data_IF_995977862774
#
_entry.id   IF_995977862774
#
_cell.length_a   1.000
_cell.length_b   1.000
_cell.length_c   1.000
_cell.angle_alpha   90.00
_cell.angle_beta   90.00
_cell.angle_gamma   90.00
#
_symmetry.space_group_name_H-M   'P 1'
#
loop_
_entity.id
_entity.type
_entity.pdbx_description
1 polymer ?
#
# COMPACT_ATOMS: atom_id res chain seq x y z
N UNK A 1 24.49 -39.41 -49.99
CA UNK A 1 25.11 -37.79 -49.94
C UNK A 1 23.94 -36.81 -50.50
N UNK A 2 23.37 -35.79 -49.75
CA UNK A 2 22.68 -34.76 -50.27
C UNK A 2 23.14 -33.69 -48.89
N UNK A 3 23.70 -32.54 -48.92
CA UNK A 3 24.06 -31.37 -48.13
C UNK A 3 22.88 -31.09 -47.16
N UNK A 4 22.93 -30.99 -45.53
CA UNK A 4 21.90 -30.05 -44.93
C UNK A 4 22.94 -28.39 -44.97
N UNK A 5 21.91 -27.58 -45.29
CA UNK A 5 22.66 -26.09 -44.57
C UNK A 5 21.91 -25.68 -43.71
N UNK A 6 22.03 -25.59 -42.35
CA UNK A 6 20.94 -24.93 -41.56
C UNK A 6 22.25 -23.73 -41.50
N UNK A 7 21.72 -22.47 -41.83
CA UNK A 7 21.96 -20.83 -41.25
C UNK A 7 21.22 -20.99 -39.95
N UNK A 8 22.07 -20.26 -38.97
CA UNK A 8 21.92 -19.75 -37.90
C UNK A 8 22.13 -18.58 -38.57
N UNK A 9 21.25 -17.20 -37.66
CA UNK A 9 21.75 -16.15 -37.78
C UNK A 9 21.58 -15.55 -36.75
N UNK A 10 22.30 -15.53 -35.41
CA UNK A 10 22.59 -14.90 -34.31
C UNK A 10 22.89 -13.86 -33.81
N UNK A 11 22.23 -12.81 -33.68
CA UNK A 11 22.87 -11.41 -33.34
C UNK A 11 21.62 -10.94 -32.66
N UNK A 12 21.90 -10.79 -30.74
CA UNK A 12 23.09 -10.38 -30.34
C UNK A 12 22.92 -8.61 -30.68
N UNK A 13 22.27 -8.37 -29.75
CA UNK A 13 22.36 -6.62 -29.23
C UNK A 13 21.89 -6.59 -27.66
N UNK A 14 23.02 -5.98 -27.14
CA UNK A 14 23.23 -5.51 -25.99
C UNK A 14 22.22 -4.95 -25.20
N UNK A 15 22.11 -5.43 -24.19
CA UNK A 15 21.39 -4.34 -22.68
C UNK A 15 22.51 -3.53 -22.40
N UNK A 16 21.92 -2.44 -22.40
CA UNK A 16 21.95 -1.03 -21.79
C UNK A 16 21.57 -0.75 -20.69
N UNK A 17 22.03 -1.27 -19.45
CA UNK A 17 21.73 -1.19 -18.24
C UNK A 17 22.44 0.02 -17.93
N UNK A 18 21.13 0.98 -17.96
CA UNK A 18 21.33 2.46 -17.18
C UNK A 18 21.56 2.16 -15.92
N UNK A 19 22.39 2.05 -15.13
CA UNK A 19 22.47 2.23 -13.71
C UNK A 19 22.76 3.88 -13.47
N UNK A 20 21.88 4.36 -13.17
CA UNK A 20 21.53 5.81 -12.43
C UNK A 20 21.95 5.80 -10.82
N UNK A 21 22.80 5.42 -10.63
CA UNK A 21 23.47 5.92 -9.34
C UNK A 21 24.14 7.40 -8.88
N UNK A 22 23.62 8.23 -8.35
CA UNK A 22 24.26 9.46 -7.51
C UNK A 22 23.28 10.34 -7.30
N UNK A 23 23.43 10.85 -6.05
CA UNK A 23 23.86 11.38 -5.50
C UNK A 23 24.09 12.09 -3.96
N UNK A 24 23.45 11.25 -2.77
CA UNK A 24 23.23 12.14 -1.80
C UNK A 24 24.68 12.84 -1.41
N UNK A 25 24.26 14.58 -1.30
CA UNK A 25 24.91 15.24 -1.01
C UNK A 25 24.30 16.14 -0.28
N UNK A 26 24.88 15.37 1.27
CA UNK A 26 24.76 16.25 2.50
C UNK A 26 25.76 17.25 2.51
N UNK A 27 25.24 18.66 2.82
CA UNK A 27 25.72 19.60 2.46
C UNK A 27 25.63 20.09 4.38
N UNK A 28 27.09 19.27 4.91
CA UNK A 28 26.82 19.65 6.43
C UNK A 28 27.69 21.22 5.73
N UNK A 29 27.05 22.35 6.44
CA UNK A 29 27.48 23.53 6.26
C UNK A 29 28.25 24.03 7.88
N UNK A 30 29.69 23.43 8.21
CA UNK A 30 29.91 24.67 9.13
C UNK A 30 30.53 25.64 8.99
N UNK A 31 29.88 26.45 9.58
CA UNK A 31 30.19 28.22 9.88
C UNK A 31 29.76 28.21 11.20
N UNK A 32 30.92 28.17 11.55
CA UNK A 32 31.44 28.91 13.17
C UNK A 32 31.62 30.45 12.78
N UNK A 33 31.30 31.26 13.36
CA UNK A 33 31.96 32.33 14.16
C UNK A 33 30.81 33.48 14.12
N UNK A 34 30.75 34.02 16.01
CA UNK A 34 30.66 34.63 16.66
C UNK A 34 29.74 35.98 16.09
N UNK A 35 28.75 36.49 16.88
CA UNK A 35 28.38 37.57 17.34
C UNK A 35 27.72 37.45 18.46
N UNK A 36 28.44 37.69 19.28
CA UNK A 36 27.60 38.05 21.01
C UNK A 36 26.58 39.22 20.50
N UNK A 37 25.64 39.38 20.51
CA UNK A 37 24.89 40.83 21.03
C UNK A 37 23.85 40.22 22.69
N UNK A 38 24.68 40.39 23.43
CA UNK A 38 23.59 40.61 24.73
C UNK A 38 22.69 41.51 25.06
N UNK A 39 21.56 41.07 24.70
CA UNK A 39 20.37 41.95 24.79
C UNK A 39 20.68 42.01 26.16
N UNK A 40 21.08 42.95 26.71
CA UNK A 40 21.29 43.86 28.03
C UNK A 40 20.00 44.45 28.27
N UNK A 41 18.48 43.90 28.10
CA UNK A 41 17.72 44.56 28.17
C UNK A 41 17.52 45.61 30.13
N UNK A 42 17.99 46.54 30.07
CA UNK A 42 17.95 47.16 31.28
C UNK A 42 16.51 46.97 32.19
N UNK A 43 17.17 46.18 33.14
CA UNK A 43 15.82 46.13 34.57
C UNK A 43 15.10 46.92 34.45
N UNK A 44 15.34 48.22 34.66
CA UNK A 44 14.79 49.13 34.42
C UNK A 44 13.37 49.44 33.48
N UNK A 45 13.79 48.79 32.29
CA UNK A 45 12.66 48.56 31.42
C UNK A 45 11.33 47.83 32.08
N UNK A 46 11.41 46.67 32.38
CA UNK A 46 10.52 45.68 32.86
C UNK A 46 9.59 46.45 34.16
N UNK A 47 10.24 47.07 34.40
CA UNK A 47 9.33 48.05 35.27
C UNK A 47 8.21 48.97 35.04
N UNK A 48 8.42 49.67 34.30
CA UNK A 48 7.87 50.12 33.15
C UNK A 48 6.68 49.29 32.43
N UNK A 49 7.18 48.34 31.88
CA UNK A 49 6.20 47.51 30.61
C UNK A 49 5.28 46.82 32.06
N UNK A 50 5.51 46.13 33.77
CA UNK A 50 4.48 45.86 34.31
C UNK A 50 3.99 47.43 35.05
N UNK A 51 4.15 48.55 34.91
CA UNK A 51 3.01 49.35 35.58
C UNK A 51 2.18 49.98 34.40
N UNK A 52 2.19 49.93 32.90
CA UNK A 52 1.09 50.34 32.27
C UNK A 52 0.62 49.45 31.38
N UNK A 53 0.75 48.24 31.24
CA UNK A 53 -0.42 46.82 31.32
C UNK A 53 -0.85 45.71 32.32
N UNK A 54 -1.18 46.84 33.59
CA UNK A 54 -2.37 46.28 34.61
C UNK A 54 -3.88 46.39 33.78
N UNK A 55 -3.72 44.91 33.35
CA UNK A 55 -5.21 44.46 32.99
C UNK A 55 -5.81 44.71 34.35
N UNK A 56 -6.91 45.58 34.41
CA UNK A 56 -7.83 45.42 36.03
C UNK A 56 -8.39 44.09 36.76
N UNK A 57 -8.26 43.32 35.61
CA UNK A 57 -8.51 41.77 35.63
C UNK A 57 -7.18 41.14 36.26
N UNK A 58 -5.93 41.29 35.91
CA UNK A 58 -4.79 40.40 36.46
C UNK A 58 -4.92 40.84 38.13
N UNK A 59 -5.21 42.28 38.57
CA UNK A 59 -4.78 42.73 39.77
C UNK A 59 -6.37 42.11 40.61
N UNK A 60 -7.46 42.07 39.77
CA UNK A 60 -8.11 41.68 41.10
C UNK A 60 -7.90 40.21 40.74
N UNK A 61 -7.78 39.40 40.10
CA UNK A 61 -7.34 37.99 40.21
C UNK A 61 -6.22 37.41 40.91
N UNK A 62 -5.02 38.62 41.32
CA UNK A 62 -3.87 38.15 41.81
C UNK A 62 -4.31 38.74 43.27
N UNK A 63 -5.73 39.75 43.58
CA UNK A 63 -5.61 40.08 45.08
C UNK A 63 -6.48 38.60 45.27
N UNK A 64 -8.02 38.41 44.43
CA UNK A 64 -8.60 36.88 44.78
C UNK A 64 -7.47 35.77 45.36
N UNK A 65 -6.39 35.54 44.69
CA UNK A 65 -5.78 34.50 44.94
C UNK A 65 -4.93 34.84 46.13
N UNK A 66 -4.35 35.53 46.35
CA UNK A 66 -4.00 36.19 48.36
C UNK A 66 -5.15 36.00 48.88
N UNK A 67 -6.49 36.01 49.06
CA UNK A 67 -7.37 35.81 50.12
C UNK A 67 -8.07 34.94 49.99
N UNK A 68 -8.46 33.75 48.98
CA UNK A 68 -8.77 32.91 48.87
C UNK A 68 -8.23 31.31 48.81
N UNK A 69 -7.08 31.84 48.37
CA UNK A 69 -6.16 30.90 47.80
C UNK A 69 -6.86 30.36 46.95
N UNK A 70 -8.09 30.33 46.20
CA UNK A 70 -8.45 29.70 44.96
C UNK A 70 -8.66 30.75 43.64
N UNK A 71 -8.15 30.33 42.30
CA UNK A 71 -7.90 30.45 41.14
C UNK A 71 -8.98 29.91 40.63
N UNK A 72 -10.18 30.90 39.64
CA UNK A 72 -10.80 30.46 38.90
C UNK A 72 -11.03 30.64 37.29
N UNK A 73 -9.74 31.28 36.87
CA UNK A 73 -9.16 31.38 35.48
C UNK A 73 -8.52 30.33 34.79
N UNK A 74 -9.26 30.23 33.13
CA UNK A 74 -8.54 28.96 32.43
C UNK A 74 -7.59 29.96 31.54
N UNK A 75 -7.50 30.68 31.81
CA UNK A 75 -6.77 31.25 30.64
C UNK A 75 -5.14 31.33 31.25
N UNK A 76 -4.36 30.79 30.72
CA UNK A 76 -2.93 30.12 30.87
C UNK A 76 -2.09 31.89 30.83
N UNK A 77 -2.25 33.06 29.88
CA UNK A 77 -1.46 33.69 29.45
C UNK A 77 -1.94 34.93 30.70
N UNK A 78 -3.25 34.66 30.97
CA UNK A 78 -3.68 35.91 32.69
C UNK A 78 -2.93 34.88 33.75
N UNK A 79 -2.74 33.91 33.64
CA UNK A 79 -2.62 33.17 35.00
C UNK A 79 -0.63 34.16 34.83
N UNK A 80 -0.11 33.47 33.84
CA UNK A 80 1.36 33.73 33.68
C UNK A 80 1.65 35.35 34.12
N UNK A 81 0.59 36.24 33.50
CA UNK A 81 0.65 37.85 34.11
C UNK A 81 0.52 38.04 35.95
N UNK A 82 -0.44 37.17 36.33
CA UNK A 82 -0.53 37.55 37.38
C UNK A 82 0.55 36.57 38.19
N UNK A 83 1.02 36.09 38.04
CA UNK A 83 2.25 35.02 38.62
C UNK A 83 3.56 35.90 38.64
N UNK A 84 3.88 36.28 37.44
CA UNK A 84 4.71 37.98 37.07
C UNK A 84 4.51 39.12 38.70
N UNK A 85 3.03 39.17 38.70
CA UNK A 85 3.01 40.49 39.46
C UNK A 85 2.81 39.93 40.67
N UNK A 86 2.44 38.74 41.48
CA UNK A 86 2.94 38.37 42.81
C UNK A 86 4.23 37.92 42.97
N UNK A 87 5.42 37.71 42.21
CA UNK A 87 6.22 37.70 42.48
C UNK A 87 7.28 38.70 42.37
N UNK A 88 6.84 40.09 41.55
CA UNK A 88 7.13 40.96 41.61
C UNK A 88 7.21 41.58 43.32
N UNK A 89 5.52 41.48 43.63
CA UNK A 89 5.35 42.01 45.00
C UNK A 89 6.22 40.96 46.11
N UNK A 90 6.09 39.90 45.94
CA UNK A 90 7.10 39.13 46.88
C UNK A 90 8.43 39.74 47.32
N UNK A 91 9.22 40.15 45.84
CA UNK A 91 10.34 40.50 46.57
C UNK A 91 10.25 41.77 46.94
N UNK A 92 9.42 42.61 46.50
CA UNK A 92 9.31 44.04 47.25
C UNK A 92 9.09 43.98 48.90
N UNK A 93 8.50 42.81 49.27
CA UNK A 93 7.75 42.37 51.05
C UNK A 93 9.21 42.21 51.42
N UNK A 94 9.57 41.00 50.77
CA UNK A 94 11.14 40.96 51.23
C UNK A 94 11.94 41.81 51.54
N UNK A 95 12.42 42.94 50.63
CA UNK A 95 13.60 43.89 50.69
C UNK A 95 12.61 45.00 52.14
N UNK A 96 11.62 45.34 52.20
CA UNK A 96 10.84 45.75 52.91
C UNK A 96 10.08 45.22 54.48
N UNK A 97 10.97 43.64 55.17
CA UNK A 97 10.96 43.40 56.16
C UNK A 97 9.76 42.77 56.70
N UNK A 98 8.72 42.22 55.12
CA UNK A 98 7.32 41.75 55.78
C UNK A 98 7.49 40.09 55.28
N UNK A 99 7.90 39.65 56.45
CA UNK A 99 8.25 38.27 56.38
C UNK A 99 7.26 37.19 56.03
N UNK A 100 6.17 37.77 56.82
CA UNK A 100 5.09 36.78 57.31
C UNK A 100 3.99 37.09 55.71
N UNK A 101 4.31 38.26 55.28
CA UNK A 101 3.29 38.66 53.98
C UNK A 101 3.98 37.86 52.99
N UNK A 102 5.03 38.01 52.97
CA UNK A 102 5.91 37.19 51.75
C UNK A 102 5.65 35.39 51.78
N UNK A 103 5.89 34.99 52.94
CA UNK A 103 5.19 33.63 52.90
C UNK A 103 4.36 33.24 52.44
N UNK A 104 3.12 33.95 53.00
CA UNK A 104 1.64 33.63 52.31
C UNK A 104 1.69 34.05 50.88
N UNK A 105 2.00 35.18 50.39
CA UNK A 105 2.37 35.10 48.28
C UNK A 105 3.49 33.94 47.99
N UNK A 106 4.24 33.20 48.73
CA UNK A 106 4.76 31.84 48.23
C UNK A 106 4.02 30.51 48.42
N UNK A 107 3.46 31.15 49.18
CA UNK A 107 2.15 30.34 49.24
C UNK A 107 1.33 29.63 47.98
N UNK A 108 0.39 31.06 47.94
CA UNK A 108 -0.34 31.11 46.91
C UNK A 108 0.15 31.12 45.35
N UNK A 109 1.93 31.08 45.42
CA UNK A 109 2.50 31.29 43.81
C UNK A 109 3.03 29.79 43.92
N UNK A 110 2.78 29.07 44.52
CA UNK A 110 3.35 27.69 44.72
C UNK A 110 1.88 27.03 43.83
N UNK A 111 0.54 27.63 44.62
CA UNK A 111 -0.91 26.86 43.98
C UNK A 111 -1.11 27.61 42.69
N UNK A 112 -0.51 28.96 42.22
CA UNK A 112 -0.37 29.30 40.85
C UNK A 112 -0.12 28.69 39.64
N UNK A 113 1.63 28.34 40.35
CA UNK A 113 2.22 27.73 39.18
C UNK A 113 1.84 25.88 39.20
N UNK A 114 1.10 25.65 40.08
CA UNK A 114 0.83 24.42 40.01
C UNK A 114 -0.31 24.68 39.32
N UNK A 115 -0.95 25.05 39.07
CA UNK A 115 -2.34 25.62 37.96
C UNK A 115 -1.69 25.63 36.82
N UNK A 116 -1.30 26.37 36.24
CA UNK A 116 -0.61 27.00 35.62
C UNK A 116 0.43 25.78 34.13
N UNK A 117 0.96 24.72 35.63
CA UNK A 117 1.18 23.65 34.69
C UNK A 117 0.51 22.39 34.43
N UNK A 118 -1.06 22.55 35.10
CA UNK A 118 -2.17 21.84 34.38
C UNK A 118 -2.50 22.40 33.51
N UNK A 119 -3.10 23.88 33.64
CA UNK A 119 -3.56 24.22 32.16
C UNK A 119 -2.43 24.07 30.94
N UNK A 120 -1.48 24.25 30.72
CA UNK A 120 -0.60 24.17 30.10
C UNK A 120 -0.29 22.76 29.32
N UNK A 121 -0.02 21.86 30.11
CA UNK A 121 -0.27 20.22 30.09
C UNK A 121 -1.89 19.94 29.53
N UNK A 122 -2.67 20.47 29.54
CA UNK A 122 -4.06 20.08 28.68
C UNK A 122 -4.32 20.89 27.48
N UNK A 123 -3.60 22.48 27.22
CA UNK A 123 -3.58 22.93 26.43
C UNK A 123 -2.24 21.76 25.23
N UNK A 124 -1.41 21.49 25.71
CA UNK A 124 -0.59 20.82 24.97
C UNK A 124 -0.85 19.27 24.79
N UNK A 125 -2.02 18.66 25.48
CA UNK A 125 -3.06 17.31 25.04
C UNK A 125 -3.81 17.37 24.70
N UNK A 126 -4.46 19.10 24.45
CA UNK A 126 -5.48 19.09 23.43
C UNK A 126 -5.03 19.49 22.18
N UNK A 127 -3.87 20.02 21.92
CA UNK A 127 -2.90 20.76 20.67
C UNK A 127 -2.65 19.09 19.82
N UNK A 128 -2.29 18.12 20.76
CA UNK A 128 -1.20 16.97 20.01
C UNK A 128 -2.49 16.35 19.67
N UNK A 129 -3.69 16.19 20.68
CA UNK A 129 -4.83 15.12 20.50
C UNK A 129 -5.47 15.71 18.98
N UNK A 130 -5.50 16.85 18.50
CA UNK A 130 -6.56 17.63 17.34
C UNK A 130 -5.01 17.15 16.27
N UNK A 131 -3.87 17.11 16.24
CA UNK A 131 -2.75 16.82 14.92
C UNK A 131 -3.23 15.92 14.81
N UNK A 132 -2.94 15.03 15.92
CA UNK A 132 -3.10 13.25 15.33
C UNK A 132 -4.49 12.94 14.97
N UNK A 133 -5.76 13.35 15.25
CA UNK A 133 -6.60 13.61 14.87
C UNK A 133 -6.96 13.93 13.33
N UNK A 134 -6.34 15.09 13.25
CA UNK A 134 -6.19 15.74 11.53
C UNK A 134 -5.47 14.68 10.77
N UNK A 135 -4.63 14.02 10.99
CA UNK A 135 -3.21 13.50 10.81
C UNK A 135 -4.15 11.56 10.26
N UNK A 136 -4.99 11.40 11.29
CA UNK A 136 -5.55 9.86 11.17
C UNK A 136 -7.39 10.02 10.11
N UNK A 137 -7.55 11.63 10.02
CA UNK A 137 -8.82 11.81 8.98
C UNK A 137 -8.37 12.31 7.40
N UNK A 138 -7.28 12.34 7.54
CA UNK A 138 -6.28 11.96 6.25
C UNK A 138 -5.65 10.83 6.03
N UNK A 139 -5.79 10.06 6.26
CA UNK A 139 -5.25 8.74 6.07
C UNK A 139 -6.87 8.20 6.15
N UNK A 140 -7.52 7.76 6.37
CA UNK A 140 -8.65 7.38 6.08
C UNK A 140 -9.56 8.12 5.07
N UNK A 141 -9.43 9.29 5.13
CA UNK A 141 -10.01 9.75 3.31
C UNK A 141 -9.14 9.41 2.13
N UNK A 142 -8.04 9.30 2.71
CA UNK A 142 -6.69 9.02 1.49
C UNK A 142 -7.31 7.61 1.32
N UNK A 143 -7.68 6.60 1.80
CA UNK A 143 -7.71 4.95 1.81
C UNK A 143 -9.53 5.26 1.39
N UNK A 144 -10.13 5.88 1.66
CA UNK A 144 -11.68 5.64 1.03
C UNK A 144 -10.91 6.22 -0.66
N UNK A 145 -10.67 7.03 -0.87
CA UNK A 145 -10.74 7.42 -2.44
C UNK A 145 -9.73 6.63 -2.71
N UNK A 146 -8.79 6.18 -2.52
CA UNK A 146 -7.61 5.19 -2.83
C UNK A 146 -8.51 3.50 -3.39
N UNK A 147 -9.15 2.97 -2.56
CA UNK A 147 -10.41 1.76 -2.46
C UNK A 147 -11.51 2.16 -3.71
N UNK A 148 -11.98 2.89 -3.77
CA UNK A 148 -12.96 3.36 -4.93
C UNK A 148 -12.17 3.96 -5.93
N UNK A 149 -10.62 4.33 -6.19
CA UNK A 149 -10.48 4.21 -7.89
C UNK A 149 -9.67 2.94 -7.99
N UNK A 150 -9.68 2.24 -6.71
CA UNK A 150 -8.90 0.47 -7.57
C UNK A 150 -10.24 -0.30 -7.70
N UNK A 151 -11.52 -0.30 -7.12
CA UNK A 151 -12.71 -0.60 -7.45
C UNK A 151 -13.25 0.07 -8.99
N UNK A 152 -12.95 1.07 -9.34
CA UNK A 152 -13.08 1.56 -10.77
C UNK A 152 -12.35 0.71 -11.69
N UNK A 153 -11.31 1.10 -10.63
CA UNK A 153 -10.24 0.48 -12.30
C UNK A 153 -10.34 -0.94 -12.76
N UNK A 154 -11.22 -2.17 -11.41
CA UNK A 154 -10.98 -3.65 -11.98
C UNK A 154 -12.56 -3.26 -12.53
N UNK A 155 -13.57 -2.60 -12.55
CA UNK A 155 -15.10 -2.61 -12.89
C UNK A 155 -14.50 -2.10 -14.09
N UNK A 156 -13.94 -0.80 -14.98
CA UNK A 156 -13.62 -0.78 -16.38
C UNK A 156 -12.44 -2.00 -16.52
N UNK A 157 -11.47 -2.36 -16.36
CA UNK A 157 -10.95 -3.53 -16.54
C UNK A 157 -11.69 -5.09 -16.92
N UNK A 158 -12.44 -5.06 -16.16
CA UNK A 158 -13.61 -6.28 -16.32
C UNK A 158 -14.47 -5.73 -17.52
N UNK A 159 -15.14 -4.68 -18.22
CA UNK A 159 -15.69 -4.21 -18.88
C UNK A 159 -15.07 -4.22 -20.14
N UNK A 160 -13.76 -4.21 -20.29
CA UNK A 160 -12.68 -4.13 -21.13
C UNK A 160 -12.79 -5.60 -21.72
N UNK A 161 -12.23 -6.67 -20.48
CA UNK A 161 -12.03 -8.14 -20.87
C UNK A 161 -13.36 -8.31 -21.13
N UNK A 162 -14.78 -8.37 -21.36
CA UNK A 162 -15.81 -8.98 -21.61
C UNK A 162 -16.13 -8.59 -22.81
N UNK A 163 -15.97 -7.26 -23.21
CA UNK A 163 -15.96 -6.63 -24.81
C UNK A 163 -14.83 -7.52 -25.32
N UNK A 164 -13.52 -7.72 -24.92
CA UNK A 164 -12.86 -8.37 -25.94
C UNK A 164 -13.16 -10.18 -26.07
N UNK A 165 -13.54 -10.49 -25.10
CA UNK A 165 -14.45 -11.96 -24.87
C UNK A 165 -15.25 -12.02 -26.19
N UNK A 166 -16.31 -11.16 -25.77
CA UNK A 166 -17.24 -11.12 -26.83
C UNK A 166 -16.85 -11.20 -28.57
N UNK A 167 -15.86 -10.49 -28.33
CA UNK A 167 -14.77 -10.14 -30.19
C UNK A 167 -14.46 -12.03 -30.73
N UNK A 168 -14.00 -12.15 -29.32
CA UNK A 168 -13.40 -13.40 -29.83
C UNK A 168 -14.44 -14.19 -30.23
N UNK A 169 -15.56 -14.82 -29.81
CA UNK A 169 -16.56 -15.27 -29.43
C UNK A 169 -17.47 -15.12 -31.17
N UNK A 170 -17.47 -13.94 -31.31
CA UNK A 170 -17.92 -13.82 -32.52
C UNK A 170 -16.96 -14.11 -33.38
N UNK A 171 -15.72 -14.07 -33.45
CA UNK A 171 -14.59 -14.32 -34.53
C UNK A 171 -14.78 -15.99 -34.77
N UNK A 172 -15.00 -16.26 -33.32
CA UNK A 172 -14.87 -18.15 -33.45
C UNK A 172 -16.29 -18.66 -34.26
N UNK A 173 -17.41 -17.68 -34.08
CA UNK A 173 -18.57 -18.34 -34.69
C UNK A 173 -18.50 -18.02 -35.91
N UNK A 174 -18.03 -16.98 -36.95
CA UNK A 174 -17.54 -16.30 -38.00
C UNK A 174 -16.61 -17.49 -38.40
N UNK A 175 -15.80 -18.44 -38.05
CA UNK A 175 -14.65 -18.88 -38.52
C UNK A 175 -15.28 -20.23 -38.66
N UNK A 176 -16.63 -21.28 -37.68
CA UNK A 176 -17.06 -22.05 -37.91
C UNK A 176 -17.91 -21.68 -39.17
N UNK A 177 -19.04 -20.73 -38.93
CA UNK A 177 -19.48 -20.44 -40.21
C UNK A 177 -19.26 -20.48 -41.87
N UNK A 178 -17.95 -20.18 -42.00
CA UNK A 178 -17.07 -20.15 -42.92
C UNK A 178 -16.09 -21.67 -42.61
N UNK A 179 -15.80 -22.46 -42.05
CA UNK A 179 -15.40 -23.70 -42.58
C UNK A 179 -16.72 -24.73 -42.97
N UNK A 180 -17.83 -24.54 -42.33
CA UNK A 180 -18.98 -24.89 -42.70
C UNK A 180 -19.63 -24.62 -44.45
N UNK A 181 -19.17 -23.18 -44.93
CA UNK A 181 -19.65 -23.02 -46.16
C UNK A 181 -18.74 -23.36 -46.94
N UNK A 182 -17.63 -23.58 -46.89
CA UNK A 182 -16.51 -23.97 -47.62
C UNK A 182 -16.16 -25.73 -47.63
N UNK A 183 -17.28 -26.04 -46.51
CA UNK A 183 -17.15 -27.65 -46.74
C UNK A 183 -18.21 -27.91 -47.60
N UNK A 184 -19.71 -26.75 -47.26
CA UNK A 184 -20.14 -27.14 -48.16
C UNK A 184 -20.44 -27.17 -49.56
N UNK A 185 -19.21 -25.99 -50.44
CA UNK A 185 -19.31 -25.55 -51.63
C UNK A 185 -18.60 -26.79 -52.53
N UNK A 186 -19.07 -26.40 -53.61
CA UNK A 186 -18.92 -27.22 -54.66
C UNK A 186 -17.72 -28.09 -54.98
N UNK A 187 -16.58 -26.96 -54.81
CA UNK A 187 -14.95 -27.03 -55.04
C UNK A 187 -14.67 -28.02 -53.99
N UNK A 188 -15.29 -28.51 -52.93
CA UNK A 188 -14.67 -29.40 -51.73
C UNK A 188 -15.43 -30.65 -52.10
N UNK A 189 -16.61 -30.80 -52.44
CA UNK A 189 -17.49 -31.54 -52.92
C UNK A 189 -16.74 -32.35 -54.30
N UNK A 190 -16.57 -31.84 -54.86
CA UNK A 190 -15.82 -32.46 -56.36
C UNK A 190 -14.28 -32.63 -55.55
N UNK A 191 -13.52 -32.87 -54.81
CA UNK A 191 -12.55 -33.33 -54.56
C UNK A 191 -12.83 -34.71 -54.17
N UNK A 192 -14.03 -35.60 -53.54
CA UNK A 192 -14.29 -36.15 -52.61
C UNK A 192 -15.11 -37.13 -54.30
N UNK A 193 -15.65 -36.70 -54.81
CA UNK A 193 -16.97 -37.25 -56.16
C UNK A 193 -15.71 -37.60 -56.91
N UNK A 194 -15.11 -38.26 -57.13
CA UNK A 194 -14.10 -39.15 -57.90
C UNK A 194 -13.34 -40.79 -57.91
N UNK A 195 -14.92 -41.04 -59.04
CA UNK A 195 -14.70 -42.57 -59.64
C UNK A 195 -13.51 -43.12 -59.76
N UNK A 196 -12.86 -44.07 -59.60
CA UNK A 196 -11.82 -45.34 -59.79
C UNK A 196 -11.70 -45.39 -61.35
N UNK A 197 -10.56 -45.21 -61.57
CA UNK A 197 -10.67 -46.23 -62.86
C UNK A 197 -11.20 -47.46 -62.91
N UNK A 198 -11.00 -48.32 -62.29
CA UNK A 198 -11.95 -49.41 -62.55
C UNK A 198 -13.93 -49.13 -62.31
N UNK A 199 -14.13 -48.23 -61.85
CA UNK A 199 -15.63 -47.94 -62.05
C UNK A 199 -15.68 -47.68 -63.65
N UNK A 200 -14.93 -46.43 -63.79
CA UNK A 200 -14.95 -46.01 -65.23
C UNK A 200 -14.86 -47.12 -66.39
N UNK A 201 -14.06 -47.84 -65.87
CA UNK A 201 -14.02 -49.01 -67.08
C UNK A 201 -14.91 -49.80 -67.38
N UNK A 202 -15.41 -50.30 -65.84
CA UNK A 202 -16.46 -51.27 -65.95
C UNK A 202 -17.68 -50.42 -66.81
N UNK A 203 -18.26 -48.94 -65.92
CA UNK A 203 -19.14 -47.83 -67.18
C UNK A 203 -19.01 -48.31 -68.82
N UNK A 204 -17.66 -47.98 -68.78
CA UNK A 204 -17.19 -48.16 -70.64
C UNK A 204 -17.71 -49.59 -71.34
N UNK A 205 -17.11 -50.49 -70.78
CA UNK A 205 -17.35 -52.12 -70.86
C UNK A 205 -19.11 -52.12 -70.83
N UNK A 206 -19.64 -51.91 -69.99
CA UNK A 206 -21.15 -51.59 -70.19
C UNK A 206 -21.83 -51.30 -71.26
N UNK A 207 -21.53 -49.74 -71.62
CA UNK A 207 -21.69 -49.09 -73.00
C UNK A 207 -21.39 -49.93 -73.28
N UNK A 208 -20.22 -50.24 -73.83
CA UNK A 208 -19.96 -51.60 -75.72
C UNK A 208 -20.57 -52.76 -75.44
N UNK A 209 -20.50 -53.26 -74.50
CA UNK A 209 -21.56 -54.63 -74.68
C UNK A 209 -23.04 -54.70 -74.83
N UNK A 210 -23.56 -53.08 -74.52
CA UNK A 210 -24.78 -52.36 -74.94
C UNK A 210 -24.84 -52.60 -75.95
N UNK A 211 -24.25 -51.68 -76.81
CA UNK A 211 -24.33 -51.40 -78.17
C UNK A 211 -23.95 -52.37 -78.83
N UNK A 212 -23.35 -53.73 -78.95
CA UNK A 212 -23.09 -54.84 -78.73
C UNK A 212 -24.31 -55.61 -79.29
N UNK A 213 -25.28 -55.57 -78.02
CA UNK A 213 -26.51 -56.47 -77.99
C UNK A 213 -26.16 -57.30 -77.05
N UNK A 214 -24.88 -57.58 -76.45
CA UNK A 214 -24.86 -58.98 -75.64
C UNK A 214 -25.57 -58.60 -74.13
N UNK A 215 -26.65 -59.24 -74.09
CA UNK A 215 -27.40 -58.37 -72.66
C UNK A 215 -26.95 -58.97 -71.65
N UNK A 216 -26.41 -60.36 -71.83
CA UNK A 216 -26.35 -61.02 -70.81
C UNK A 216 -25.10 -61.00 -69.90
N UNK A 217 -23.68 -60.50 -70.68
CA UNK A 217 -23.29 -59.95 -70.10
C UNK A 217 -23.13 -58.33 -69.73
N UNK A 218 -23.70 -57.71 -70.28
CA UNK A 218 -23.93 -56.66 -69.73
C UNK A 218 -24.90 -56.76 -68.56
N UNK A 219 -25.73 -57.34 -68.48
CA UNK A 219 -26.43 -56.95 -66.87
C UNK A 219 -25.20 -57.80 -65.92
N UNK A 220 -24.89 -59.04 -66.84
CA UNK A 220 -23.07 -58.83 -65.15
C UNK A 220 -22.51 -57.36 -64.97
N UNK A 221 -21.59 -57.40 -65.93
CA UNK A 221 -20.90 -55.84 -65.87
C UNK A 221 -21.79 -55.01 -65.47
N UNK A 222 -22.45 -54.43 -65.49
CA UNK A 222 -23.60 -53.50 -65.05
C UNK A 222 -24.19 -53.66 -63.31
N UNK A 223 -24.32 -55.05 -62.89
CA UNK A 223 -24.39 -55.24 -61.67
C UNK A 223 -22.68 -55.01 -60.93
N UNK A 224 -22.14 -55.31 -61.25
CA UNK A 224 -20.51 -54.79 -60.72
C UNK A 224 -20.22 -53.71 -60.70
N UNK A 225 -20.96 -53.12 -61.81
CA UNK A 225 -20.60 -51.56 -61.66
C UNK A 225 -21.10 -50.74 -60.80
N UNK A 226 -22.57 -51.19 -60.42
CA UNK A 226 -23.86 -50.87 -59.41
C UNK A 226 -22.94 -51.41 -58.10
N UNK A 227 -22.63 -52.11 -57.62
CA UNK A 227 -22.23 -52.74 -56.40
C UNK A 227 -20.64 -51.94 -56.22
N UNK A 228 -19.84 -51.37 -57.49
CA UNK A 228 -18.46 -51.07 -57.10
C UNK A 228 -18.78 -49.75 -56.55
N UNK A 229 -19.98 -48.68 -57.48
CA UNK A 229 -20.31 -47.15 -57.33
C UNK A 229 -21.11 -47.30 -56.04
N UNK A 230 -21.70 -48.17 -55.33
CA UNK A 230 -22.58 -48.19 -53.53
C UNK A 230 -20.88 -48.34 -52.78
N UNK A 231 -20.17 -49.06 -53.15
CA UNK A 231 -19.18 -48.87 -52.08
C UNK A 231 -18.14 -48.05 -52.37
N UNK A 232 -17.84 -47.39 -53.82
CA UNK A 232 -17.06 -46.28 -53.70
C UNK A 232 -17.54 -44.77 -53.19
N UNK A 233 -18.87 -44.84 -53.32
CA UNK A 233 -19.97 -43.69 -52.71
C UNK A 233 -20.08 -43.56 -51.44
N UNK A 234 -20.11 -44.96 -50.51
CA UNK A 234 -19.56 -44.94 -49.03
C UNK A 234 -18.56 -44.32 -48.29
N UNK A 235 -17.69 -45.29 -49.31
CA UNK A 235 -16.57 -44.98 -49.16
C UNK A 235 -15.89 -43.49 -49.18
N UNK A 236 -16.41 -42.53 -50.07
CA UNK A 236 -16.33 -41.35 -50.67
C UNK A 236 -17.03 -40.16 -49.49
N UNK A 237 -18.19 -40.86 -48.80
CA UNK A 237 -18.87 -40.16 -47.98
C UNK A 237 -18.23 -40.13 -46.64
N UNK A 238 -17.80 -41.64 -46.30
CA UNK A 238 -16.76 -41.88 -45.34
C UNK A 238 -15.63 -40.62 -44.98
N UNK A 239 -15.17 -41.03 -46.16
CA UNK A 239 -13.95 -39.77 -46.20
C UNK A 239 -14.30 -38.11 -45.91
N UNK A 240 -15.19 -38.07 -46.47
CA UNK A 240 -15.90 -36.56 -46.49
C UNK A 240 -16.13 -36.13 -45.08
N UNK A 241 -16.45 -37.51 -44.30
CA UNK A 241 -17.46 -37.00 -42.98
C UNK A 241 -16.44 -36.65 -41.67
N UNK A 242 -15.06 -38.06 -41.94
CA UNK A 242 -13.96 -38.12 -41.53
C UNK A 242 -13.03 -36.82 -41.40
N UNK A 243 -12.76 -36.17 -42.50
CA UNK A 243 -11.95 -35.25 -42.81
C UNK A 243 -12.65 -33.91 -42.29
N UNK A 244 -14.25 -33.63 -42.34
CA UNK A 244 -14.79 -32.37 -42.07
C UNK A 244 -14.90 -32.60 -40.44
N UNK A 245 -14.57 -33.52 -39.41
CA UNK A 245 -14.66 -34.18 -38.16
C UNK A 245 -13.10 -34.00 -37.73
N UNK A 246 -12.47 -34.03 -38.82
CA UNK A 246 -11.29 -34.04 -38.58
C UNK A 246 -10.90 -31.92 -37.64
N UNK A 247 -11.61 -31.54 -40.00
CA UNK A 247 -10.99 -29.96 -39.19
C UNK A 247 -11.56 -29.37 -38.12
N UNK A 248 -13.29 -29.51 -38.13
CA UNK A 248 -13.75 -29.12 -36.80
C UNK A 248 -13.46 -29.27 -35.54
N UNK A 249 -12.69 -30.52 -35.31
CA UNK A 249 -11.95 -30.68 -34.39
C UNK A 249 -10.91 -29.89 -33.79
N UNK A 250 -9.64 -29.97 -34.95
CA UNK A 250 -8.78 -28.56 -34.81
C UNK A 250 -9.30 -27.19 -34.91
N UNK A 251 -9.76 -26.83 -35.57
CA UNK A 251 -10.28 -25.74 -35.21
C UNK A 251 -11.28 -25.19 -33.91
N UNK A 252 -11.74 -26.42 -32.95
CA UNK A 252 -12.86 -26.26 -31.63
C UNK A 252 -11.13 -26.13 -31.22
N UNK A 253 -10.30 -26.90 -30.95
CA UNK A 253 -8.70 -26.86 -30.52
C UNK A 253 -8.47 -25.64 -30.28
N UNK A 254 -8.41 -24.89 -31.48
CA UNK A 254 -7.56 -23.45 -31.71
C UNK A 254 -8.24 -22.66 -30.63
N UNK A 255 -9.53 -22.41 -31.45
CA UNK A 255 -10.70 -21.73 -30.13
C UNK A 255 -10.19 -21.78 -29.31
N UNK A 256 -11.05 -22.99 -28.47
CA UNK A 256 -9.89 -22.85 -26.83
C UNK A 256 -8.90 -22.86 -26.45
N UNK A 257 -7.99 -23.34 -26.86
CA UNK A 257 -6.18 -22.49 -26.55
C UNK A 257 -6.42 -20.79 -26.81
N UNK A 258 -7.62 -19.97 -27.82
CA UNK A 258 -6.85 -18.55 -27.76
C UNK A 258 -7.96 -18.25 -26.47
N UNK A 259 -8.71 -18.82 -25.98
CA UNK A 259 -9.61 -18.64 -24.70
C UNK A 259 -9.09 -18.79 -23.82
N UNK A 260 -8.15 -19.62 -23.08
CA UNK A 260 -7.38 -20.05 -22.44
C UNK A 260 -5.96 -19.11 -22.18
N UNK A 261 -5.47 -18.73 -22.74
CA UNK A 261 -4.28 -18.41 -23.69
C UNK A 261 -4.93 -16.50 -23.06
N UNK A 262 -6.06 -16.13 -23.73
CA UNK A 262 -7.00 -14.86 -23.16
C UNK A 262 -7.36 -15.04 -21.63
N UNK A 263 -7.56 -16.01 -21.16
CA UNK A 263 -8.06 -15.34 -19.75
C UNK A 263 -6.99 -15.98 -18.61
N UNK A 264 -5.88 -16.50 -18.78
CA UNK A 264 -4.57 -16.43 -18.09
C UNK A 264 -4.00 -14.81 -18.48
N UNK A 265 -4.06 -14.07 -19.78
CA UNK A 265 -3.48 -12.82 -19.67
C UNK A 265 -4.65 -11.89 -19.08
N UNK A 266 -6.06 -11.89 -18.71
CA UNK A 266 -6.68 -11.50 -17.92
C UNK A 266 -6.93 -11.72 -16.32
N UNK A 267 -6.28 -12.69 -16.04
CA UNK A 267 -5.44 -13.10 -14.69
C UNK A 267 -5.10 -12.67 -14.47
N UNK A 268 -3.77 -12.52 -15.20
CA UNK A 268 -2.29 -11.89 -14.68
C UNK A 268 -2.81 -10.03 -14.67
N UNK A 269 -3.32 -9.61 -15.48
CA UNK A 269 -4.01 -8.13 -15.64
C UNK A 269 -4.89 -7.82 -13.95
N UNK A 270 -5.65 -8.59 -13.63
CA UNK A 270 -6.08 -8.83 -12.61
C UNK A 270 -5.18 -8.70 -11.38
N UNK A 271 -4.44 -10.16 -11.50
CA UNK A 271 -3.38 -9.82 -10.06
C UNK A 271 -2.68 -8.79 -9.76
N UNK A 272 -2.23 -7.87 -11.47
CA UNK A 272 -1.43 -6.98 -10.98
C UNK A 272 -2.23 -5.70 -10.57
N UNK A 273 -3.18 -5.18 -10.83
CA UNK A 273 -4.14 -4.65 -9.96
C UNK A 273 -4.48 -4.60 -8.45
N UNK A 274 -4.67 -5.84 -7.91
CA UNK A 274 -4.87 -6.34 -6.67
C UNK A 274 -3.22 -6.33 -5.93
N UNK A 275 -2.29 -7.02 -6.63
CA UNK A 275 -1.08 -6.84 -5.56
C UNK A 275 -0.64 -5.01 -5.66
N UNK A 276 -0.78 -4.21 -6.75
CA UNK A 276 -0.94 -2.91 -6.34
C UNK A 276 -1.47 -2.36 -5.33
N UNK A 277 -2.84 -2.49 -4.64
CA UNK A 277 -3.71 -2.76 -3.95
C UNK A 277 -3.34 -2.94 -2.86
N UNK A 278 -2.78 -4.11 -2.64
CA UNK A 278 -1.89 -5.10 -1.35
C UNK A 278 -0.67 -4.29 -0.76
N UNK A 279 -0.46 -4.07 -1.73
CA UNK A 279 1.12 -2.72 -1.49
C UNK A 279 0.68 -1.27 -0.91
N UNK A 280 -0.38 -0.93 -1.48
CA UNK A 280 -0.74 0.61 -1.12
C UNK A 280 -1.74 0.22 0.40
N UNK A 281 -2.23 -1.12 0.79
CA UNK A 281 -3.14 -1.01 1.68
C UNK A 281 -2.08 -0.82 3.01
N UNK A 282 -0.81 -2.18 2.67
CA UNK A 282 0.43 -2.41 3.85
C UNK A 282 0.53 -0.99 3.93
N UNK A 283 1.11 0.05 3.33
CA UNK A 283 1.65 0.95 3.70
C UNK A 283 0.68 1.77 4.22
N UNK A 284 -0.62 2.52 4.18
CA UNK A 284 -1.76 3.06 5.02
C UNK A 284 -1.71 2.32 6.21
N UNK A 285 -1.70 0.84 6.11
CA UNK A 285 -1.64 0.16 7.54
C UNK A 285 -0.38 0.75 8.34
N UNK A 286 0.82 0.80 8.02
CA UNK A 286 1.73 0.99 8.69
C UNK A 286 1.58 2.53 9.01
N UNK A 287 1.19 3.17 8.46
CA UNK A 287 1.04 4.72 8.45
C UNK A 287 0.15 4.65 9.64
N UNK A 288 -1.38 4.06 9.76
CA UNK A 288 -2.17 4.02 10.45
C UNK A 288 -1.59 3.61 12.23
N UNK A 289 -0.54 2.28 12.28
CA UNK A 289 -0.03 2.17 13.26
C UNK A 289 1.05 2.97 13.73
N UNK A 290 2.07 3.82 12.34
CA UNK A 290 2.75 4.55 13.40
C UNK A 290 2.16 5.62 13.96
N UNK A 291 0.70 6.05 13.29
CA UNK A 291 0.05 7.21 14.14
C UNK A 291 -0.33 6.50 15.72
N UNK A 292 -0.76 5.16 15.99
CA UNK A 292 -1.42 5.12 17.10
C UNK A 292 0.18 4.87 17.93
N UNK A 293 1.52 4.28 17.61
CA UNK A 293 2.56 4.90 18.68
C UNK A 293 2.71 5.88 19.18
N UNK A 294 2.42 6.90 17.67
CA UNK A 294 2.45 8.53 18.43
C UNK A 294 1.82 8.80 19.49
N UNK A 295 0.10 8.37 19.16
CA UNK A 295 -0.55 8.52 20.23
C UNK A 295 0.03 8.11 22.07
N UNK A 296 0.10 7.12 21.65
CA UNK A 296 1.17 6.30 22.87
C UNK A 296 1.91 7.00 23.53
N UNK A 297 2.82 7.33 22.46
CA UNK A 297 4.06 7.91 22.85
C UNK A 297 4.22 9.57 23.74
N UNK A 298 2.95 10.05 22.58
CA UNK A 298 2.38 12.10 22.95
C UNK A 298 1.56 11.73 24.79
N UNK A 299 0.95 10.67 24.57
CA UNK A 299 0.23 10.49 26.07
C UNK A 299 1.47 10.29 27.35
N UNK A 300 2.19 9.23 27.08
CA UNK A 300 3.13 9.25 27.95
C UNK A 300 4.53 10.15 28.15
N UNK A 301 4.41 11.30 27.08
CA UNK A 301 5.72 12.10 27.23
C UNK A 301 4.72 13.30 28.18
N UNK A 302 3.52 13.50 28.03
CA UNK A 302 2.54 14.17 28.97
C UNK A 302 2.76 13.93 30.13
N UNK A 303 2.27 12.64 30.39
CA UNK A 303 2.71 12.21 32.07
C UNK A 303 3.79 12.28 32.60
N UNK A 304 5.34 12.04 31.65
CA UNK A 304 6.43 12.27 32.07
C UNK A 304 6.79 13.95 32.78
N UNK A 305 6.72 14.82 31.47
CA UNK A 305 6.69 16.03 31.86
C UNK A 305 5.82 16.85 33.14
N UNK A 306 4.18 16.45 33.38
CA UNK A 306 3.70 16.51 34.20
C UNK A 306 4.57 16.17 35.57
N UNK A 307 5.33 15.11 35.83
CA UNK A 307 6.01 14.50 37.09
C UNK A 307 7.12 15.46 37.22
N UNK A 308 7.68 15.77 36.21
CA UNK A 308 8.91 16.51 36.35
C UNK A 308 8.39 18.09 36.71
N UNK A 309 7.59 18.64 36.39
CA UNK A 309 7.23 19.95 36.67
C UNK A 309 6.14 19.68 38.08
N UNK A 310 5.72 18.72 38.32
CA UNK A 310 5.27 18.95 39.99
C UNK A 310 6.75 18.66 40.46
N UNK A 311 7.39 17.93 40.44
CA UNK A 311 8.63 17.94 41.78
C UNK A 311 9.37 18.74 41.55
N UNK A 312 9.76 20.11 40.71
CA UNK A 312 10.38 20.88 40.32
C UNK A 312 9.75 22.31 41.59
N UNK A 313 8.50 22.22 41.31
CA UNK A 313 7.32 23.02 42.17
C UNK A 313 7.62 22.80 43.63
N UNK A 314 7.88 21.68 44.08
CA UNK A 314 8.08 20.64 45.47
C UNK A 314 9.59 20.95 45.95
N UNK A 315 10.34 21.17 45.51
CA UNK A 315 12.01 21.28 45.62
C UNK A 315 12.38 22.77 46.44
N UNK A 316 11.21 23.02 47.70
CA UNK A 316 11.44 23.34 49.09
C UNK A 316 12.00 22.27 50.13
N UNK A 317 12.92 21.71 50.04
CA UNK A 317 13.36 20.77 51.22
C UNK A 317 13.80 21.25 52.30
N UNK A 318 13.40 20.67 53.39
CA UNK A 318 13.53 20.54 54.49
C UNK A 318 14.92 20.52 54.98
N UNK A 319 15.25 21.58 55.88
CA UNK A 319 16.64 21.87 56.04
C UNK A 319 17.15 19.77 56.32
N UNK A 320 17.83 19.73 55.45
CA UNK A 320 19.02 18.85 55.46
C UNK A 320 19.47 18.27 56.85
N UNK A 321 18.54 17.25 57.38
CA UNK A 321 18.82 16.98 58.30
C UNK A 321 20.63 16.27 58.47
N UNK A 322 21.31 16.50 59.46
CA UNK A 322 23.11 15.99 58.99
C UNK A 322 23.03 14.53 58.77
N UNK A 323 23.56 14.62 56.99
CA UNK A 323 23.76 13.57 57.02
C UNK A 323 25.03 12.20 57.53
N UNK A 324 24.34 11.43 58.70
CA UNK A 324 24.82 10.73 59.49
C UNK A 324 25.55 9.68 57.79
N UNK A 325 26.80 9.52 57.50
CA UNK A 325 27.38 8.74 56.21
C UNK A 325 27.47 7.66 57.54
N UNK A 326 26.85 6.80 56.96
CA UNK A 326 26.64 5.35 57.31
C UNK A 326 26.79 4.59 55.98
N UNK A 327 28.08 4.59 55.14
CA UNK A 327 28.50 3.62 53.88
C UNK A 327 28.47 2.77 54.31
N UNK A 328 27.29 1.72 54.02
CA UNK A 328 27.52 0.00 53.76
C UNK A 328 28.81 -0.20 52.44
N UNK A 329 29.55 -1.12 52.99
CA UNK A 329 30.03 -1.23 51.62
C UNK A 329 29.53 -2.14 50.82
N UNK A 330 30.20 -1.41 49.72
CA UNK A 330 29.48 -1.60 48.45
C UNK A 330 29.89 -3.31 48.03
N UNK A 331 29.06 -4.16 47.91
CA UNK A 331 29.42 -5.64 47.47
C UNK A 331 29.88 -5.28 46.38
N UNK A 332 30.74 -5.97 45.73
CA UNK A 332 31.51 -6.18 44.65
C UNK A 332 30.36 -6.20 43.31
N UNK A 333 30.66 -5.48 42.64
CA UNK A 333 29.86 -5.96 41.73
C UNK A 333 31.21 -6.43 40.21
N UNK A 334 31.44 -7.90 40.58
CA UNK A 334 32.05 -8.80 39.80
C UNK A 334 31.33 -8.84 38.76
N UNK A 335 31.58 -9.21 37.52
CA UNK A 335 30.98 -9.36 36.43
C UNK A 335 30.45 -11.31 36.49
N UNK A 336 29.54 -11.69 36.36
CA UNK A 336 29.20 -13.47 36.50
C UNK A 336 30.00 -13.90 35.14
N UNK A 337 31.46 -14.75 35.07
CA UNK A 337 31.51 -15.11 34.27
C UNK A 337 31.03 -16.56 33.97
N UNK A 338 30.62 -16.77 32.10
CA UNK A 338 30.00 -18.23 32.53
C UNK A 338 31.25 -19.76 32.77
N UNK A 339 30.45 -21.05 33.29
CA UNK A 339 31.34 -21.55 33.65
C UNK A 339 32.07 -22.73 32.79
N UNK A 340 33.88 -22.86 33.22
CA UNK A 340 34.28 -23.81 32.33
C UNK A 340 33.75 -25.04 31.52
N UNK A 341 33.96 -25.30 30.48
CA UNK A 341 33.49 -26.26 29.99
C UNK A 341 34.65 -27.65 30.65
N UNK A 342 33.94 -28.43 31.45
CA UNK A 342 34.81 -29.64 31.60
C UNK A 342 35.04 -30.58 30.45
N UNK A 343 36.49 -30.44 29.94
CA UNK A 343 36.52 -31.16 29.31
C UNK A 343 37.03 -32.53 30.35
N UNK A 344 35.89 -33.25 29.92
CA UNK A 344 36.17 -35.02 30.19
C UNK A 344 36.85 -35.23 29.03
N UNK A 345 37.85 -36.08 29.08
CA UNK A 345 38.65 -36.66 28.37
C UNK A 345 38.33 -38.13 28.55
N UNK A 346 37.86 -39.13 27.38
CA UNK A 346 37.96 -40.09 26.97
C UNK A 346 37.12 -41.32 27.50
#
# INVERSE_FOLDING_TARGET
>A
MRRSQQTRNSTNSKASRSSRTSSFTSSISTRSSKIEKKYNIPILQLNTIISNNRSLDSWKIASKALVSGQIDTDDANLLNLVIKDLESRCIILEKDGYIQESQQIKKSLNGLHQKQIELTAQIQKEQAGADLSQKLHKIQTYDSLESQSIKNKLQELNIKLDNQRQVIEKKHEKEIKQLDADWKSESRKRRYAHTSVKLRELRRQESILFQQRKMDEYQRVKSMADELEINETENAVNRWESDYNSARTLLLQKQKNEIETFEQSADTKRQVILHSFEKQNDLISRKKRAIEIQNMNTKEQIRSWEKRMRNSICEIAPPQAPLTSRRAPRQNNLLKLPPLKSHTRK
#
